data_IF_606599451958
#
_entry.id   IF_606599451958
#
_cell.length_a   1.000
_cell.length_b   1.000
_cell.length_c   1.000
_cell.angle_alpha   90.00
_cell.angle_beta   90.00
_cell.angle_gamma   90.00
#
_symmetry.space_group_name_H-M   'P 1'
#
loop_
_entity.id
_entity.type
_entity.pdbx_description
1 polymer ?
#
# COMPACT_ATOMS: atom_id res chain seq x y z
N UNK A 1 -22.68 -24.51 6.21
CA UNK A 1 -21.20 -24.72 5.93
C UNK A 1 -20.40 -24.64 4.39
N UNK A 2 -19.79 -23.47 4.38
CA UNK A 2 -19.13 -22.95 3.39
C UNK A 2 -18.15 -22.12 3.29
N UNK A 3 -17.28 -22.88 3.81
CA UNK A 3 -15.75 -22.45 4.36
C UNK A 3 -14.77 -22.51 3.10
N UNK A 4 -14.15 -21.71 2.55
CA UNK A 4 -13.31 -22.16 1.80
C UNK A 4 -13.66 -22.10 0.07
N UNK A 5 -13.44 -20.57 -0.26
CA UNK A 5 -12.83 -20.07 -1.07
C UNK A 5 -11.96 -19.24 -1.25
N UNK A 6 -10.66 -19.62 -1.10
CA UNK A 6 -9.65 -18.77 -0.83
C UNK A 6 -8.62 -19.67 -1.98
N UNK A 7 -9.11 -19.26 -3.44
CA UNK A 7 -8.03 -19.77 -4.49
C UNK A 7 -6.82 -18.16 -4.15
N UNK A 8 -6.05 -18.65 -3.34
CA UNK A 8 -4.65 -18.36 -3.45
C UNK A 8 -3.76 -18.91 -4.82
N UNK A 9 -3.34 -18.24 -5.93
CA UNK A 9 -2.71 -18.72 -6.81
C UNK A 9 -1.28 -18.08 -6.61
N UNK A 10 -0.08 -18.61 -6.41
CA UNK A 10 1.02 -18.17 -6.59
C UNK A 10 1.53 -16.69 -5.95
N UNK A 11 1.35 -16.94 -4.84
CA UNK A 11 2.02 -16.07 -3.35
C UNK A 11 1.75 -14.22 -3.73
N UNK A 12 0.48 -13.89 -4.69
CA UNK A 12 0.51 -13.00 -5.19
C UNK A 12 -1.05 -12.56 -5.24
N UNK A 13 -1.87 -11.75 -4.25
CA UNK A 13 -3.26 -12.46 -4.71
C UNK A 13 -3.72 -11.19 -5.88
N UNK A 14 -4.26 -12.32 -6.58
CA UNK A 14 -5.49 -11.63 -8.04
C UNK A 14 -6.03 -10.31 -7.51
N UNK A 15 -6.50 -10.47 -6.24
CA UNK A 15 -6.89 -8.98 -5.91
C UNK A 15 -6.00 -7.82 -5.33
N UNK A 16 -4.24 -8.26 -5.52
CA UNK A 16 -3.99 -7.20 -5.49
C UNK A 16 -3.85 -6.35 -6.83
N UNK A 17 -3.21 -7.26 -7.97
CA UNK A 17 -3.51 -6.72 -9.08
C UNK A 17 -4.23 -6.10 -9.77
N UNK A 18 -5.63 -6.06 -9.38
CA UNK A 18 -6.64 -5.54 -9.89
C UNK A 18 -6.95 -4.08 -9.46
N UNK A 19 -6.22 -4.05 -8.08
CA UNK A 19 -5.99 -2.59 -7.27
C UNK A 19 -5.16 -1.83 -7.29
N UNK A 20 -4.18 -2.01 -7.93
CA UNK A 20 -3.06 -1.59 -7.69
C UNK A 20 -2.79 -0.96 -9.51
N UNK A 21 -3.48 -1.36 -10.36
CA UNK A 21 -3.40 -0.49 -11.48
C UNK A 21 -3.16 1.15 -11.38
N UNK A 22 -2.09 1.76 -12.00
CA UNK A 22 -1.36 2.72 -11.37
C UNK A 22 -1.80 3.28 -9.54
N UNK A 23 -1.64 2.57 -9.14
CA UNK A 23 -0.77 2.61 -7.40
C UNK A 23 1.01 2.47 -7.29
N UNK A 24 1.32 3.55 -7.06
CA UNK A 24 2.99 3.02 -7.11
C UNK A 24 2.71 2.84 -5.50
N UNK A 25 3.61 1.96 -4.51
CA UNK A 25 4.04 1.28 -3.38
C UNK A 25 5.45 1.61 -3.09
N UNK A 26 5.33 2.19 -1.48
CA UNK A 26 6.58 2.33 -0.60
C UNK A 26 6.46 1.71 0.72
N UNK A 27 7.46 1.40 1.39
CA UNK A 27 7.93 1.07 2.63
C UNK A 27 8.06 1.72 3.52
N UNK A 28 7.54 2.83 4.68
CA UNK A 28 8.65 3.86 5.18
C UNK A 28 7.93 3.40 6.58
N UNK A 29 9.57 3.53 7.33
CA UNK A 29 9.45 3.35 9.23
C UNK A 29 8.80 4.88 9.19
N UNK A 30 7.78 4.73 9.75
CA UNK A 30 7.45 6.47 10.92
C UNK A 30 7.87 6.57 11.77
N UNK A 31 8.40 5.78 12.76
CA UNK A 31 9.09 5.88 13.62
C UNK A 31 10.48 6.36 14.01
N UNK A 32 11.14 6.52 12.50
CA UNK A 32 12.53 6.83 12.39
C UNK A 32 12.58 8.36 11.76
N UNK A 33 13.02 9.36 11.62
CA UNK A 33 13.24 10.52 12.11
C UNK A 33 13.14 10.67 10.46
N UNK A 34 14.51 9.86 9.44
CA UNK A 34 13.92 9.61 8.01
C UNK A 34 13.14 8.73 7.24
N UNK A 35 12.54 8.37 7.77
CA UNK A 35 11.27 8.01 7.24
C UNK A 35 10.24 9.30 7.51
N UNK A 36 9.61 9.92 8.44
CA UNK A 36 9.04 11.01 8.11
C UNK A 36 9.69 12.02 7.44
N UNK A 37 10.89 12.33 7.12
CA UNK A 37 11.11 13.63 5.90
C UNK A 37 10.91 13.27 4.74
N UNK A 38 10.77 11.90 4.57
CA UNK A 38 10.41 11.35 3.38
C UNK A 38 9.20 10.98 3.15
N UNK A 39 8.07 10.89 3.97
CA UNK A 39 6.57 11.38 4.01
C UNK A 39 6.37 12.48 4.00
N UNK A 40 6.96 13.23 4.58
CA UNK A 40 6.90 14.90 4.39
C UNK A 40 6.64 15.12 3.10
N UNK A 41 7.92 15.11 2.57
CA UNK A 41 8.53 15.15 0.97
C UNK A 41 7.22 14.70 0.08
N UNK A 42 6.82 13.74 0.64
CA UNK A 42 6.13 12.82 -0.70
C UNK A 42 4.77 13.73 -0.37
N UNK A 43 4.19 14.24 0.96
CA UNK A 43 3.07 15.26 1.26
C UNK A 43 2.85 16.30 0.62
N UNK A 44 4.13 17.05 0.68
CA UNK A 44 4.53 18.38 0.05
C UNK A 44 3.96 18.35 -1.84
N UNK A 45 4.04 17.05 -2.25
CA UNK A 45 3.81 17.02 -3.44
C UNK A 45 2.78 16.59 -4.19
N UNK A 46 1.70 15.58 -3.08
CA UNK A 46 0.37 15.24 -2.86
C UNK A 46 -0.44 15.88 -3.19
N UNK A 47 -1.56 16.15 -3.93
CA UNK A 47 -2.85 16.77 -4.00
C UNK A 47 -3.93 16.12 -2.49
N UNK A 48 -4.12 15.30 -1.99
CA UNK A 48 -4.50 14.44 -1.26
C UNK A 48 -3.79 13.57 -0.30
N UNK A 49 -3.93 13.43 0.77
CA UNK A 49 -3.47 12.42 1.95
C UNK A 49 -4.22 11.98 2.55
N UNK A 50 -4.57 10.47 2.73
CA UNK A 50 -5.53 9.96 3.14
C UNK A 50 -4.86 8.95 4.31
N UNK A 51 -5.43 8.69 5.37
CA UNK A 51 -5.21 7.46 6.64
C UNK A 51 -6.24 7.83 6.76
N UNK A 52 -6.57 6.40 8.06
CA UNK A 52 -7.43 5.54 8.48
C UNK A 52 -7.19 5.55 10.18
#
# INVERSE_FOLDING_TARGET
GLRKWRIVQDGTSLWWEIQSRNKRSVCLDLKSPEGRDVVLTLAKEADVVIEN
#
